data_IF_283255370729
#
_entry.id   IF_283255370729
#
_cell.length_a   1.000
_cell.length_b   1.000
_cell.length_c   1.000
_cell.angle_alpha   90.00
_cell.angle_beta   90.00
_cell.angle_gamma   90.00
#
_symmetry.space_group_name_H-M   'P 1'
#
loop_
_entity.id
_entity.type
_entity.pdbx_description
1 polymer ?
#
# COMPACT_ATOMS: atom_id res chain seq x y z
N UNK A 1 -14.02 3.66 0.04
CA UNK A 1 -13.93 3.59 1.33
C UNK A 1 -14.05 2.01 2.06
N UNK A 2 -12.95 1.90 3.06
CA UNK A 2 -13.23 0.23 3.52
C UNK A 2 -14.29 1.14 4.99
N UNK A 3 -14.93 -0.64 5.20
CA UNK A 3 -15.85 -0.84 6.20
C UNK A 3 -14.54 -1.13 7.76
N UNK A 4 -14.98 -1.05 8.70
CA UNK A 4 -14.13 -1.48 9.61
C UNK A 4 -13.78 -2.71 9.61
N UNK A 5 -14.66 -3.72 9.71
CA UNK A 5 -14.54 -5.01 9.48
C UNK A 5 -13.58 -5.46 7.85
N UNK A 6 -14.07 -4.86 6.93
CA UNK A 6 -13.18 -4.87 5.75
C UNK A 6 -11.49 -4.48 6.17
N UNK A 7 -11.52 -3.52 6.51
CA UNK A 7 -10.19 -3.42 6.92
C UNK A 7 -9.13 -4.19 7.86
N UNK A 8 -10.37 -4.36 9.11
CA UNK A 8 -9.48 -5.85 9.55
C UNK A 8 -9.43 -7.31 8.70
N UNK A 9 -10.16 -7.62 8.32
CA UNK A 9 -9.61 -8.41 7.22
C UNK A 9 -8.38 -7.91 6.16
N UNK A 10 -7.87 -7.09 5.95
CA UNK A 10 -7.14 -6.91 5.34
C UNK A 10 -5.57 -6.74 5.74
N UNK A 11 -6.45 -5.96 7.23
CA UNK A 11 -4.79 -6.03 8.08
C UNK A 11 -4.39 -7.36 8.37
N UNK A 12 -5.21 -8.33 8.54
CA UNK A 12 -4.87 -9.98 9.03
C UNK A 12 -3.88 -10.29 7.76
N UNK A 13 -4.41 -10.13 6.48
CA UNK A 13 -3.57 -10.77 5.11
C UNK A 13 -2.61 -9.98 5.08
N UNK A 14 -2.63 -8.75 5.26
CA UNK A 14 -1.01 -7.47 5.07
C UNK A 14 -0.18 -8.36 6.32
N UNK A 15 0.01 -9.12 7.41
CA UNK A 15 0.66 -9.07 8.58
C UNK A 15 1.02 -10.17 7.99
N UNK A 16 0.84 -11.34 6.89
CA UNK A 16 1.61 -12.37 6.37
C UNK A 16 2.44 -12.02 4.86
N UNK A 17 2.14 -10.57 4.33
CA UNK A 17 3.46 -10.32 3.27
C UNK A 17 4.18 -9.20 4.11
N UNK A 18 5.23 -9.69 2.78
CA UNK A 18 6.44 -9.19 2.94
C UNK A 18 6.12 -7.48 2.26
N UNK A 19 7.17 -6.49 2.99
CA UNK A 19 7.43 -5.30 2.02
C UNK A 19 7.93 -5.51 0.80
N UNK A 20 7.35 -5.40 -0.23
CA UNK A 20 8.19 -5.48 -1.41
C UNK A 20 8.47 -4.41 -2.56
N UNK A 21 8.29 -2.88 -1.82
CA UNK A 21 8.65 -1.56 -2.39
C UNK A 21 9.11 -0.90 -0.98
N UNK A 22 10.22 -0.01 -0.93
CA UNK A 22 10.67 0.54 0.08
C UNK A 22 10.90 2.12 -0.37
N UNK A 23 10.68 3.38 0.46
CA UNK A 23 10.82 4.65 0.09
C UNK A 23 11.90 5.06 0.50
N UNK A 24 13.29 5.34 0.25
CA UNK A 24 14.54 6.11 0.06
C UNK A 24 14.72 7.84 0.29
N UNK A 25 16.01 7.89 0.06
CA UNK A 25 16.10 9.60 0.11
C UNK A 25 15.88 10.06 -1.62
N UNK A 26 15.21 9.42 -2.21
CA UNK A 26 14.65 9.77 -3.57
C UNK A 26 13.42 10.25 -3.37
N UNK A 27 13.19 9.69 -2.20
CA UNK A 27 11.24 10.35 -2.17
C UNK A 27 10.40 9.57 -3.09
N UNK A 28 9.31 9.96 -3.13
CA UNK A 28 8.34 9.62 -3.96
C UNK A 28 8.47 10.16 -5.83
N UNK A 29 8.60 9.30 -6.44
CA UNK A 29 8.59 9.60 -8.21
C UNK A 29 7.94 8.45 -9.01
N UNK A 30 7.90 8.84 -10.15
CA UNK A 30 6.73 8.42 -10.91
C UNK A 30 7.20 6.99 -11.31
N UNK A 31 8.39 6.34 -10.97
CA UNK A 31 8.88 4.77 -11.25
C UNK A 31 8.13 4.13 -10.18
N UNK A 32 8.21 4.59 -8.77
CA UNK A 32 7.58 4.27 -7.87
C UNK A 32 6.15 3.78 -8.11
N UNK A 33 5.59 5.53 -8.47
CA UNK A 33 3.96 5.15 -8.44
C UNK A 33 3.71 3.73 -9.42
N UNK A 34 4.23 4.17 -10.85
CA UNK A 34 3.84 3.01 -11.75
C UNK A 34 3.88 0.91 -11.22
N UNK A 35 5.32 1.20 -10.29
CA UNK A 35 5.44 -0.10 -10.07
C UNK A 35 4.17 -0.67 -8.87
N UNK A 36 3.95 0.22 -8.27
CA UNK A 36 3.02 -0.10 -7.00
C UNK A 36 1.86 -0.03 -7.78
N UNK A 37 1.03 0.80 -8.24
CA UNK A 37 0.33 0.76 -9.78
C UNK A 37 0.22 -0.60 -10.06
N UNK A 38 1.11 -1.27 -10.84
CA UNK A 38 1.26 -2.49 -11.35
C UNK A 38 1.27 -3.64 -10.28
N UNK A 39 1.99 -3.57 -9.22
CA UNK A 39 1.74 -4.42 -8.35
C UNK A 39 0.36 -4.43 -7.44
N UNK A 40 -0.67 -3.04 -7.16
CA UNK A 40 -1.76 -3.56 -7.07
C UNK A 40 -2.55 -4.10 -8.15
N UNK A 41 -2.28 -3.69 -9.32
CA UNK A 41 -3.44 -4.66 -10.07
C UNK A 41 -3.05 -6.17 -9.92
N UNK A 42 -1.97 -6.51 -9.81
CA UNK A 42 -1.67 -8.02 -9.70
C UNK A 42 -1.89 -9.14 -8.61
N UNK A 43 -1.85 -8.08 -7.50
CA UNK A 43 -1.91 -8.61 -5.90
C UNK A 43 -2.90 -7.88 -5.07
N UNK A 44 -3.78 -7.07 -5.52
CA UNK A 44 -4.80 -6.30 -4.82
C UNK A 44 -4.02 -5.45 -3.14
N UNK A 45 -3.50 -6.40 -2.61
CA UNK A 45 -2.87 -5.71 -1.30
C UNK A 45 -1.69 -5.76 -1.45
N UNK A 46 -0.66 -4.90 -0.82
CA UNK A 46 0.83 -4.52 -1.21
C UNK A 46 1.29 -4.03 0.06
N UNK A 47 2.78 -3.97 0.80
CA UNK A 47 2.84 -3.50 1.85
C UNK A 47 4.70 -2.85 1.26
N UNK A 48 4.48 -1.70 1.84
CA UNK A 48 5.88 -0.56 1.62
C UNK A 48 6.13 -0.59 2.67
N UNK A 49 7.78 0.05 2.89
CA UNK A 49 8.33 0.38 4.05
C UNK A 49 8.82 1.76 3.70
N UNK A 50 8.84 3.07 4.40
CA UNK A 50 9.79 4.29 4.20
C UNK A 50 11.27 3.79 4.76
N UNK A 51 12.19 3.96 4.68
CA UNK A 51 13.84 4.10 5.46
C UNK A 51 13.68 5.66 6.05
N UNK A 52 14.40 5.52 6.76
CA UNK A 52 14.80 6.41 7.81
C UNK A 52 15.50 8.16 6.95
N UNK A 53 16.00 7.93 5.65
CA UNK A 53 16.57 8.82 5.01
C UNK A 53 15.52 8.98 4.20
N UNK A 54 14.20 9.05 4.05
CA UNK A 54 13.13 9.45 3.71
C UNK A 54 12.97 10.78 3.72
N UNK A 55 12.65 12.01 2.29
CA UNK A 55 12.14 12.85 3.08
C UNK A 55 10.79 12.97 3.23
N UNK A 56 9.96 12.21 3.36
CA UNK A 56 8.73 11.77 3.75
C UNK A 56 8.52 11.18 4.82
N UNK A 57 7.10 11.06 6.01
CA UNK A 57 7.13 9.98 6.61
C UNK A 57 6.59 8.82 6.46
N UNK A 58 6.55 7.82 7.08
CA UNK A 58 5.50 6.82 6.47
C UNK A 58 4.36 6.97 6.17
N UNK A 59 3.37 7.54 6.81
CA UNK A 59 1.80 8.47 7.10
C UNK A 59 1.94 8.89 5.27
N UNK A 60 2.87 10.16 5.28
CA UNK A 60 2.42 10.92 4.23
C UNK A 60 2.71 9.64 3.22
N UNK A 61 3.95 9.11 2.90
CA UNK A 61 3.71 8.54 2.28
C UNK A 61 2.78 7.45 1.39
N UNK A 62 2.15 6.54 2.55
CA UNK A 62 0.86 6.27 2.05
C UNK A 62 -0.33 6.93 1.73
N UNK A 63 -0.43 8.31 2.69
CA UNK A 63 -1.51 8.63 1.95
C UNK A 63 -1.46 9.37 0.57
N UNK A 64 -0.02 10.04 0.07
CA UNK A 64 0.15 10.52 -1.27
C UNK A 64 0.31 9.45 -2.54
N UNK A 65 0.98 8.13 -2.24
CA UNK A 65 0.98 6.73 -3.11
C UNK A 65 -0.51 6.56 -3.04
N UNK A 66 -1.45 6.07 -2.19
CA UNK A 66 -2.53 6.19 -2.04
C UNK A 66 -3.79 6.61 -2.98
N UNK A 67 -3.56 8.61 -2.71
CA UNK A 67 -4.25 9.33 -3.61
C UNK A 67 -3.90 9.25 -5.31
N UNK A 68 -2.22 8.84 -6.01
CA UNK A 68 -2.11 8.80 -6.71
C UNK A 68 -2.23 7.47 -7.83
N UNK A 69 -2.65 6.25 -6.74
CA UNK A 69 -2.77 5.18 -7.54
C UNK A 69 -4.40 4.93 -7.32
N UNK A 70 -4.97 5.37 -6.65
CA UNK A 70 -6.65 5.30 -6.15
C UNK A 70 -6.48 4.21 -5.51
N UNK A 71 -5.53 4.24 -4.20
CA UNK A 71 -5.73 2.96 -3.15
C UNK A 71 -6.76 3.31 -2.11
N UNK A 72 -6.87 2.33 -1.23
CA UNK A 72 -6.96 2.63 0.36
C UNK A 72 -5.74 2.35 0.89
N UNK A 73 -5.81 3.51 2.27
CA UNK A 73 -4.80 3.09 3.07
C UNK A 73 -5.52 1.71 4.40
N UNK A 74 -4.60 0.86 4.20
CA UNK A 74 -5.17 -0.90 5.58
C UNK A 74 -4.53 0.11 6.45
N UNK A 75 -2.91 0.02 6.63
CA UNK A 75 -2.56 0.43 7.65
C UNK A 75 -0.64 1.07 7.76
N UNK A 76 -0.61 1.60 9.05
CA UNK A 76 0.36 2.34 9.07
C UNK A 76 0.85 1.64 10.29
N UNK A 77 2.26 1.18 10.42
CA UNK A 77 2.53 0.75 11.27
C UNK A 77 4.39 0.68 11.39
N UNK A 78 4.93 2.06 12.46
CA UNK A 78 6.00 2.32 12.57
C UNK A 78 6.58 2.47 10.55
N UNK A 79 7.37 2.66 10.23
CA UNK A 79 8.09 2.48 9.32
C UNK A 79 7.20 1.90 8.14
N UNK A 80 6.23 1.02 8.51
CA UNK A 80 5.52 -0.13 6.93
C UNK A 80 4.60 0.44 6.94
N UNK A 81 3.62 0.43 5.65
CA UNK A 81 2.65 0.74 5.66
C UNK A 81 1.70 -0.19 4.41
N UNK A 82 0.74 -0.59 4.12
CA UNK A 82 -0.13 -1.09 3.69
C UNK A 82 -1.26 -0.39 2.47
N UNK A 83 -1.19 -0.65 1.48
CA UNK A 83 -2.12 -0.27 0.73
C UNK A 83 -2.96 -1.30 -0.23
N UNK A 84 -4.54 -1.16 -0.37
CA UNK A 84 -5.47 -1.42 -1.04
C UNK A 84 -5.83 -0.94 -1.85
N UNK A 85 -6.23 -1.73 -2.88
CA UNK A 85 -7.42 -1.91 -4.63
C UNK A 85 -7.65 -2.69 -4.76
N UNK A 86 -8.81 -2.62 -5.36
CA UNK A 86 -9.53 -4.04 -6.12
C UNK A 86 -8.82 -3.79 -7.18
N UNK A 87 -8.87 -5.14 -7.80
CA UNK A 87 -8.37 -5.02 -9.11
C UNK A 87 -9.33 -4.98 -9.79
N UNK A 88 -8.89 -4.35 -11.23
CA UNK A 88 -10.31 -4.78 -12.05
C UNK A 88 -10.08 -6.06 -12.91
N UNK A 89 -9.25 -6.31 -13.12
CA UNK A 89 -8.91 -7.94 -14.00
C UNK A 89 -8.62 -8.94 -13.63
N UNK A 90 -8.11 -9.06 -12.30
CA UNK A 90 -7.07 -9.85 -11.64
C UNK A 90 -7.81 -10.00 -9.58
N UNK A 91 -9.50 -9.92 -9.71
CA UNK A 91 -9.65 -10.02 -8.21
C UNK A 91 -9.54 -11.52 -7.20
N UNK A 92 -8.57 -11.26 -6.62
CA UNK A 92 -8.42 -12.29 -5.25
C UNK A 92 -8.86 -12.45 -4.25
N UNK A 93 -9.16 -10.85 -3.82
CA UNK A 93 -9.67 -10.83 -2.67
C UNK A 93 -11.43 -10.57 -2.35
N UNK A 94 -12.19 -11.20 -1.50
CA UNK A 94 -13.10 -11.29 -1.35
C UNK A 94 -13.65 -10.50 -0.21
N UNK A 95 -13.75 -9.11 -0.03
CA UNK A 95 -13.94 -8.82 1.57
C UNK A 95 -15.59 -9.08 1.92
N UNK A 96 -15.88 -9.45 2.99
CA UNK A 96 -16.89 -9.65 3.79
C UNK A 96 -17.49 -8.58 4.83
#
# INVERSE_FOLDING_TARGET
MLTSKQRAQLRSLANQIDTIFQIGKSGINEQLIKQVDDALEARELIKLCTLETSPVSPREAADQIAQLVSADVVQVIGSRFVLYRESKDNKKIFLK
#
